data_IF_094996118244
#
_entry.id   IF_094996118244
#
_cell.length_a   1.000
_cell.length_b   1.000
_cell.length_c   1.000
_cell.angle_alpha   90.00
_cell.angle_beta   90.00
_cell.angle_gamma   90.00
#
_symmetry.space_group_name_H-M   'P 1'
#
loop_
_entity.id
_entity.type
_entity.pdbx_description
1 polymer ?
#
# COMPACT_ATOMS: atom_id res chain seq x y z
N UNK A 1 9.63 -41.95 -39.79
CA UNK A 1 9.55 -41.33 -38.62
C UNK A 1 7.93 -41.11 -38.26
N UNK A 2 6.93 -42.12 -37.72
CA UNK A 2 5.52 -41.54 -37.28
C UNK A 2 5.84 -41.06 -35.69
N UNK A 3 5.58 -40.40 -35.33
CA UNK A 3 5.35 -39.77 -34.20
C UNK A 3 3.80 -39.99 -33.84
N UNK A 4 3.38 -40.94 -33.14
CA UNK A 4 2.07 -41.64 -31.97
C UNK A 4 2.52 -41.35 -31.08
N UNK A 5 2.37 -39.71 -30.01
CA UNK A 5 1.76 -40.33 -28.92
C UNK A 5 0.59 -39.15 -28.49
N UNK A 6 -0.74 -40.01 -28.58
CA UNK A 6 -2.41 -40.00 -27.86
C UNK A 6 -1.97 -40.34 -26.88
N UNK A 7 -1.85 -39.44 -25.89
CA UNK A 7 -2.82 -39.63 -24.47
C UNK A 7 -3.67 -38.19 -24.23
N UNK A 8 -4.58 -38.25 -24.25
CA UNK A 8 -5.43 -37.37 -23.23
C UNK A 8 -4.95 -37.28 -21.81
N UNK A 9 -4.96 -36.54 -21.34
CA UNK A 9 -4.73 -35.86 -19.81
C UNK A 9 -5.38 -35.00 -20.12
N UNK A 10 -7.09 -34.17 -19.81
CA UNK A 10 -7.33 -32.94 -19.37
C UNK A 10 -7.68 -33.90 -17.78
N UNK A 11 -6.76 -33.09 -17.30
CA UNK A 11 -6.49 -32.55 -16.00
C UNK A 11 -7.45 -30.91 -15.62
N UNK A 12 -8.71 -31.10 -15.77
CA UNK A 12 -10.18 -29.92 -15.20
C UNK A 12 -10.00 -30.34 -13.78
N UNK A 13 -9.47 -29.82 -13.20
CA UNK A 13 -9.89 -29.59 -11.31
C UNK A 13 -9.08 -28.61 -10.46
N UNK A 14 -9.94 -27.70 -10.05
CA UNK A 14 -10.26 -26.71 -9.04
C UNK A 14 -9.11 -25.46 -8.29
N UNK A 15 -9.76 -24.36 -8.66
CA UNK A 15 -10.07 -23.62 -7.90
C UNK A 15 -9.62 -23.94 -6.73
N UNK A 16 -8.32 -22.52 -5.84
CA UNK A 16 -8.53 -22.39 -4.66
C UNK A 16 -8.47 -20.52 -5.12
N UNK A 17 -9.47 -20.58 -4.57
CA UNK A 17 -10.12 -18.63 -4.11
C UNK A 17 -9.01 -18.45 -2.91
N UNK A 18 -8.00 -17.97 -3.41
CA UNK A 18 -6.89 -17.00 -2.43
C UNK A 18 -7.96 -15.25 -2.67
N UNK A 19 -8.79 -15.13 -2.35
CA UNK A 19 -9.52 -14.16 -1.69
C UNK A 19 -8.44 -13.83 -0.54
N UNK A 20 -7.19 -12.87 -0.86
CA UNK A 20 -6.91 -11.84 -0.49
C UNK A 20 -7.04 -10.23 -1.24
N UNK A 21 -7.57 -9.71 -0.30
CA UNK A 21 -8.21 -8.16 -0.51
C UNK A 21 -7.23 -7.35 -1.55
N UNK A 22 -8.01 -6.92 -2.08
CA UNK A 22 -7.98 -5.70 -3.20
C UNK A 22 -7.29 -4.83 -2.43
N UNK A 23 -6.42 -4.18 -1.90
CA UNK A 23 -5.50 -3.41 -1.38
C UNK A 23 -4.26 -3.04 -1.35
N UNK A 24 -4.11 -3.10 -2.59
CA UNK A 24 -2.59 -2.57 -2.92
C UNK A 24 -2.39 -1.59 -3.95
N UNK A 25 -3.89 -0.41 -3.69
CA UNK A 25 -3.78 0.44 -4.33
C UNK A 25 -2.49 1.65 -4.12
N UNK A 26 -1.84 2.22 -4.25
CA UNK A 26 -0.27 2.89 -4.42
C UNK A 26 1.36 2.30 -4.90
N UNK A 27 1.38 2.51 -6.08
CA UNK A 27 2.03 2.51 -6.84
C UNK A 27 3.47 3.72 -5.96
N UNK A 28 4.52 3.53 -5.68
CA UNK A 28 4.94 4.54 -4.72
C UNK A 28 5.52 5.65 -6.03
N UNK A 29 4.93 6.73 -5.50
CA UNK A 29 5.29 7.93 -5.80
C UNK A 29 6.92 8.06 -5.69
N UNK A 30 7.60 8.95 -5.70
CA UNK A 30 9.32 8.76 -5.71
C UNK A 30 9.02 10.02 -4.54
N UNK A 31 8.02 9.91 -3.32
CA UNK A 31 8.39 11.04 -2.57
C UNK A 31 9.08 10.33 -1.35
N UNK A 32 9.96 10.83 -0.91
CA UNK A 32 11.30 9.80 -0.32
C UNK A 32 10.24 9.85 1.33
N UNK A 33 9.72 9.04 1.31
CA UNK A 33 9.17 9.08 2.95
C UNK A 33 9.65 8.46 3.88
N UNK A 34 10.75 8.19 4.55
CA UNK A 34 10.88 7.70 5.70
C UNK A 34 10.46 7.17 6.55
N UNK A 35 10.32 5.56 7.20
CA UNK A 35 9.57 5.14 8.09
C UNK A 35 9.50 6.24 9.62
N UNK A 36 11.21 6.70 9.70
CA UNK A 36 11.46 7.54 10.89
C UNK A 36 10.44 9.00 10.97
N UNK A 37 9.98 9.38 9.86
CA UNK A 37 9.58 10.57 9.79
C UNK A 37 7.93 10.39 9.86
N UNK A 38 7.48 9.12 8.98
CA UNK A 38 5.94 8.30 9.37
C UNK A 38 6.06 8.16 10.53
N UNK A 39 6.76 7.41 11.85
CA UNK A 39 6.59 7.40 13.12
C UNK A 39 6.68 8.85 13.63
N UNK A 40 7.80 9.56 13.36
CA UNK A 40 7.47 11.18 14.32
C UNK A 40 5.90 11.60 13.77
N UNK A 41 5.68 11.06 12.85
CA UNK A 41 4.18 12.47 12.35
C UNK A 41 3.07 11.59 13.03
N UNK A 42 3.37 10.23 13.16
CA UNK A 42 1.78 9.41 13.66
C UNK A 42 2.17 9.68 15.23
N UNK A 43 3.14 9.66 16.02
CA UNK A 43 3.37 10.17 17.21
C UNK A 43 3.13 11.41 17.55
N UNK A 44 3.78 12.40 17.01
CA UNK A 44 3.18 14.21 17.08
C UNK A 44 1.79 13.89 16.51
N UNK A 45 1.40 13.92 15.62
CA UNK A 45 -0.23 13.84 15.37
C UNK A 45 -0.69 12.93 16.09
N UNK A 46 -0.60 11.61 16.92
CA UNK A 46 -1.45 11.24 17.21
C UNK A 46 -2.34 10.64 16.59
N UNK A 47 -2.28 10.16 15.00
CA UNK A 47 -2.57 9.49 14.38
C UNK A 47 -2.14 8.25 13.71
N UNK A 48 -2.94 7.14 12.76
CA UNK A 48 -2.46 5.65 12.54
C UNK A 48 -1.07 6.25 11.04
N UNK A 49 0.03 5.51 11.40
CA UNK A 49 1.30 5.47 10.07
C UNK A 49 0.65 5.24 9.01
N UNK A 50 -0.72 5.05 8.61
CA UNK A 50 -0.89 5.13 7.14
C UNK A 50 -1.81 6.56 6.81
N UNK A 51 -2.34 7.32 7.84
CA UNK A 51 -2.93 8.66 7.79
C UNK A 51 -1.92 9.40 7.56
N UNK A 52 0.11 9.14 8.65
CA UNK A 52 0.84 9.88 8.69
C UNK A 52 1.39 10.15 7.19
N UNK A 53 1.49 8.57 6.85
CA UNK A 53 1.98 8.48 5.22
C UNK A 53 1.45 9.48 4.43
N UNK A 54 -0.04 9.40 3.96
CA UNK A 54 -0.43 9.88 3.66
C UNK A 54 -0.56 11.26 3.70
N UNK A 55 -0.50 11.97 4.77
CA UNK A 55 -0.11 13.45 4.99
C UNK A 55 1.10 13.47 4.61
N UNK A 56 2.30 13.03 5.11
CA UNK A 56 3.42 13.14 4.50
C UNK A 56 4.07 12.77 2.52
N UNK A 57 2.99 12.19 1.98
CA UNK A 57 2.51 12.18 1.01
C UNK A 57 1.62 13.55 0.02
N UNK A 58 0.72 13.89 0.67
CA UNK A 58 -0.04 15.08 0.03
C UNK A 58 0.74 16.40 0.81
N UNK A 59 1.82 16.48 1.65
CA UNK A 59 2.85 17.55 1.86
C UNK A 59 4.16 17.45 0.94
N UNK A 60 4.41 16.53 0.07
CA UNK A 60 5.79 16.45 -0.88
C UNK A 60 6.49 16.17 0.21
N UNK A 61 6.45 15.27 0.85
CA UNK A 61 7.65 14.79 1.49
C UNK A 61 8.11 16.06 2.95
N UNK A 62 6.97 16.66 3.09
CA UNK A 62 7.28 18.04 4.00
C UNK A 62 6.97 17.70 5.51
N UNK A 63 7.77 17.24 6.33
CA UNK A 63 7.79 16.88 7.68
C UNK A 63 6.46 17.68 8.18
N UNK A 64 7.34 19.05 8.45
CA UNK A 64 6.45 19.98 9.15
C UNK A 64 4.86 20.37 8.65
N UNK A 65 4.65 20.81 7.39
CA UNK A 65 3.59 20.91 6.55
C UNK A 65 2.43 19.24 6.76
N UNK A 66 2.66 18.42 6.90
CA UNK A 66 2.46 16.52 7.09
C UNK A 66 1.34 17.17 8.20
N UNK A 67 2.36 17.64 9.48
CA UNK A 67 1.60 17.87 10.82
C UNK A 67 0.41 18.55 10.68
N UNK A 68 1.35 20.27 10.42
CA UNK A 68 0.06 21.10 10.42
C UNK A 68 -1.30 20.75 9.46
N UNK A 69 -1.20 20.02 8.33
CA UNK A 69 -2.46 19.20 8.07
C UNK A 69 -3.07 18.37 8.89
N UNK A 70 -2.60 17.28 9.38
CA UNK A 70 -3.37 16.81 10.61
C UNK A 70 -3.33 17.27 11.74
N UNK A 71 -2.83 18.58 12.22
CA UNK A 71 -3.51 19.01 13.29
C UNK A 71 -4.93 20.18 12.98
N UNK A 72 -4.72 20.37 11.72
CA UNK A 72 -5.54 21.03 11.18
C UNK A 72 -7.44 20.40 10.71
N UNK A 73 -6.99 19.17 10.34
CA UNK A 73 -8.17 18.00 10.27
C UNK A 73 -8.66 17.25 11.78
N UNK A 74 -7.58 17.66 12.71
CA UNK A 74 -7.91 16.90 14.20
C UNK A 74 -9.15 18.46 14.98
N UNK A 75 -9.08 19.70 14.30
CA UNK A 75 -9.44 20.10 15.58
C UNK A 75 -10.77 21.22 14.62
N UNK A 76 -11.27 20.67 13.37
CA UNK A 76 -12.35 20.52 12.79
C UNK A 76 -13.31 19.79 12.91
#
# INVERSE_FOLDING_TARGET
>A
MFYIVTKDIREEALTIEQALAPNVDTIPSVVNISDEDIQFVAEYAGVSKEKARDAIFRAGGDIAKAIELLEQEKRS
#
